data_IF_805002996564
#
_entry.id   IF_805002996564
#
_cell.length_a   1.000
_cell.length_b   1.000
_cell.length_c   1.000
_cell.angle_alpha   90.00
_cell.angle_beta   90.00
_cell.angle_gamma   90.00
#
_symmetry.space_group_name_H-M   'P 1'
#
loop_
_entity.id
_entity.type
_entity.pdbx_description
1 polymer ?
2 non-polymer ?
3 water ?
#
# COMPACT_ATOMS: atom_id res chain seq x y z
N UNK A 5 19.35 14.40 -3.96
CA UNK A 5 19.03 15.73 -3.42
C UNK A 5 18.01 16.52 -4.31
N UNK A 6 16.76 16.11 -4.23
CA UNK A 6 15.69 16.60 -4.93
C UNK A 6 14.85 17.68 -4.28
N UNK A 7 14.55 18.69 -5.08
CA UNK A 7 13.72 19.79 -4.66
C UNK A 7 12.74 20.29 -5.71
N UNK A 8 12.75 19.72 -6.92
CA UNK A 8 11.97 20.13 -8.03
C UNK A 8 10.80 19.34 -8.49
N UNK A 9 10.11 20.03 -9.44
CA UNK A 9 8.87 19.56 -10.08
C UNK A 9 8.60 20.22 -11.42
N UNK A 10 8.06 19.50 -12.38
CA UNK A 10 7.78 19.94 -13.73
C UNK A 10 6.84 21.09 -13.89
N UNK A 11 5.96 21.32 -12.96
CA UNK A 11 4.98 22.35 -12.99
C UNK A 11 4.68 22.75 -11.46
N UNK A 12 3.52 23.21 -11.24
CA UNK A 12 3.12 23.60 -9.78
C UNK A 12 2.03 22.58 -9.49
N UNK A 13 1.65 22.37 -8.24
CA UNK A 13 0.57 21.38 -7.87
C UNK A 13 -0.65 21.70 -8.70
N UNK A 14 -1.03 20.81 -9.53
CA UNK A 14 -2.01 20.79 -10.53
C UNK A 14 -3.13 21.85 -10.57
N UNK A 15 -4.35 21.35 -10.63
CA UNK A 15 -5.58 22.17 -10.65
C UNK A 15 -6.77 21.30 -11.01
N UNK A 16 -6.93 20.86 -12.31
CA UNK A 16 -8.04 20.11 -12.80
C UNK A 16 -8.23 18.60 -12.76
N UNK A 17 -7.31 17.75 -12.55
CA UNK A 17 -7.54 16.30 -12.55
C UNK A 17 -6.91 15.62 -11.37
N UNK A 18 -5.90 16.36 -10.95
CA UNK A 18 -5.12 15.94 -9.71
C UNK A 18 -4.93 17.31 -8.98
N UNK A 19 -5.58 17.47 -7.92
CA UNK A 19 -5.65 18.59 -7.01
C UNK A 19 -4.31 19.26 -6.69
N UNK A 20 -4.47 20.22 -5.72
CA UNK A 20 -3.31 20.96 -5.22
C UNK A 20 -2.83 20.31 -3.92
N UNK A 21 -3.79 19.67 -3.24
CA UNK A 21 -3.43 18.95 -1.98
C UNK A 21 -3.25 17.44 -2.31
N UNK A 22 -2.88 17.17 -3.55
CA UNK A 22 -2.51 15.84 -3.99
C UNK A 22 -1.02 15.99 -4.19
N UNK A 23 -0.76 17.06 -5.04
CA UNK A 23 0.55 17.47 -5.47
C UNK A 23 1.32 18.09 -4.34
N UNK A 24 0.62 18.48 -3.26
CA UNK A 24 1.29 18.95 -2.08
C UNK A 24 1.90 17.69 -1.34
N UNK A 25 1.00 16.84 -0.91
CA UNK A 25 1.33 15.65 -0.17
C UNK A 25 2.12 14.59 -0.93
N UNK A 26 1.74 14.32 -2.14
CA UNK A 26 2.38 13.28 -2.91
C UNK A 26 3.83 13.67 -3.21
N UNK A 27 4.01 14.92 -3.46
CA UNK A 27 5.36 15.51 -3.83
C UNK A 27 6.27 15.67 -2.74
N UNK A 28 5.74 15.67 -1.54
CA UNK A 28 6.54 15.80 -0.29
C UNK A 28 6.58 14.47 0.42
N UNK A 29 5.74 13.57 -0.10
CA UNK A 29 5.72 12.17 0.47
C UNK A 29 7.15 11.76 -0.06
N UNK A 30 7.27 12.15 -1.33
CA UNK A 30 8.42 12.03 -2.19
C UNK A 30 9.66 12.67 -1.61
N UNK A 31 9.49 13.98 -1.41
CA UNK A 31 10.48 14.88 -0.81
C UNK A 31 10.98 14.60 0.56
N UNK A 32 10.83 15.58 1.42
CA UNK A 32 11.33 15.50 2.81
C UNK A 32 10.93 14.22 3.55
N UNK A 33 10.11 13.41 2.96
CA UNK A 33 9.71 12.13 3.59
C UNK A 33 10.69 11.05 3.13
N UNK A 34 10.85 10.92 1.80
CA UNK A 34 11.80 9.93 1.25
C UNK A 34 13.25 10.38 1.32
N UNK A 35 13.53 11.06 2.36
CA UNK A 35 14.85 11.62 2.69
C UNK A 35 15.65 10.53 3.46
N UNK A 36 15.05 9.42 3.54
CA UNK A 36 15.57 8.24 4.24
C UNK A 36 16.80 7.76 3.48
N UNK A 37 16.78 8.01 2.16
CA UNK A 37 17.88 7.65 1.31
C UNK A 37 19.21 8.23 1.71
N UNK A 38 19.25 9.55 1.65
CA UNK A 38 20.41 10.34 2.10
C UNK A 38 20.91 10.01 3.52
N UNK A 39 20.06 9.42 4.34
CA UNK A 39 20.35 9.06 5.73
C UNK A 39 21.23 7.80 5.78
N UNK A 40 21.01 6.93 4.80
CA UNK A 40 21.68 5.66 4.78
C UNK A 40 22.21 5.41 3.39
N UNK A 41 23.17 6.29 3.03
CA UNK A 41 23.85 6.27 1.73
C UNK A 41 25.41 6.27 1.76
N UNK A 42 25.94 7.37 2.15
CA UNK A 42 27.43 7.50 2.29
C UNK A 42 27.74 7.22 3.71
N UNK A 43 27.02 7.92 4.58
CA UNK A 43 27.01 7.88 6.05
C UNK A 43 27.82 6.76 6.75
N UNK A 44 27.45 5.53 6.56
CA UNK A 44 28.19 4.43 7.26
C UNK A 44 29.30 3.89 6.35
N UNK A 45 28.85 3.51 5.17
CA UNK A 45 29.41 2.99 3.92
C UNK A 45 28.30 2.68 3.11
N UNK A 46 27.15 2.22 2.89
CA UNK A 46 27.25 1.01 2.06
C UNK A 46 28.20 1.25 0.88
N UNK A 47 28.17 0.34 -0.09
CA UNK A 47 28.97 0.45 -1.33
C UNK A 47 28.30 1.39 -2.31
N UNK A 48 27.34 2.11 -1.74
CA UNK A 48 26.46 3.04 -2.45
C UNK A 48 26.93 4.47 -2.37
N UNK A 49 28.15 4.61 -1.97
CA UNK A 49 28.75 5.97 -1.84
C UNK A 49 29.26 6.07 -3.35
N UNK A 50 28.62 6.90 -4.13
CA UNK A 50 28.97 6.99 -5.59
C UNK A 50 27.97 6.02 -6.22
N UNK A 51 28.10 5.80 -7.46
CA UNK A 51 27.14 4.99 -8.26
C UNK A 51 26.10 5.94 -8.85
N UNK A 52 26.14 6.19 -10.19
CA UNK A 52 25.30 7.10 -10.90
C UNK A 52 23.77 7.00 -10.85
N UNK A 53 23.18 8.21 -10.90
CA UNK A 53 21.71 8.36 -10.88
C UNK A 53 21.24 7.28 -9.89
N UNK A 54 20.31 6.41 -10.29
CA UNK A 54 19.94 5.32 -9.41
C UNK A 54 20.32 3.98 -9.96
N UNK A 55 21.56 3.78 -9.67
CA UNK A 55 22.42 2.62 -9.93
C UNK A 55 22.26 1.80 -8.57
N UNK A 56 21.64 2.53 -7.73
CA UNK A 56 21.18 2.16 -6.32
C UNK A 56 19.71 1.86 -6.64
N UNK A 57 19.45 0.65 -6.97
CA UNK A 57 18.14 0.11 -7.41
C UNK A 57 18.50 -1.26 -8.03
N UNK A 58 19.55 -1.18 -8.83
CA UNK A 58 20.14 -2.20 -9.61
C UNK A 58 21.08 -3.07 -8.75
N UNK A 59 21.77 -2.36 -7.91
CA UNK A 59 22.67 -2.96 -6.96
C UNK A 59 21.87 -3.29 -5.62
N UNK A 60 21.12 -2.30 -5.23
CA UNK A 60 20.30 -2.23 -4.04
C UNK A 60 19.26 -3.22 -3.67
N UNK A 61 19.26 -3.56 -2.38
CA UNK A 61 18.38 -4.48 -1.66
C UNK A 61 17.71 -3.58 -0.65
N UNK A 62 16.50 -3.12 -0.97
CA UNK A 62 15.69 -2.21 -0.37
C UNK A 62 14.96 -1.95 0.82
N UNK A 63 13.70 -1.53 0.66
CA UNK A 63 12.75 -1.18 1.70
C UNK A 63 13.06 0.27 2.12
N UNK A 64 14.04 0.26 3.04
CA UNK A 64 14.47 1.58 3.55
C UNK A 64 15.51 2.06 2.48
N UNK A 65 16.20 1.04 2.00
CA UNK A 65 17.27 1.26 0.94
C UNK A 65 16.58 1.36 -0.45
N UNK A 66 15.60 0.57 -0.71
CA UNK A 66 14.79 0.60 -1.90
C UNK A 66 13.77 1.70 -1.55
N UNK A 67 14.36 2.81 -1.40
CA UNK A 67 13.79 4.11 -1.12
C UNK A 67 14.33 4.84 -2.35
N UNK A 68 15.46 4.24 -2.74
CA UNK A 68 16.14 4.67 -3.94
C UNK A 68 15.13 4.49 -5.12
N UNK A 69 14.65 3.27 -5.17
CA UNK A 69 13.63 2.87 -6.13
C UNK A 69 12.49 3.85 -6.09
N UNK A 70 12.03 4.17 -4.88
CA UNK A 70 10.87 5.10 -4.68
C UNK A 70 11.20 6.54 -5.03
N UNK A 71 12.45 6.99 -4.80
CA UNK A 71 12.72 8.37 -5.17
C UNK A 71 12.35 8.40 -6.68
N UNK A 72 13.03 7.49 -7.34
CA UNK A 72 12.95 7.24 -8.74
C UNK A 72 11.61 7.02 -9.36
N UNK A 73 10.78 6.09 -8.78
CA UNK A 73 9.44 5.82 -9.36
C UNK A 73 8.68 7.15 -9.39
N UNK A 74 8.89 7.99 -8.48
CA UNK A 74 8.21 9.28 -8.27
C UNK A 74 8.68 10.40 -9.19
N UNK A 75 9.93 10.31 -9.56
CA UNK A 75 10.58 11.33 -10.44
C UNK A 75 10.35 10.84 -11.88
N UNK A 76 10.21 9.50 -12.01
CA UNK A 76 9.87 8.96 -13.29
C UNK A 76 8.52 9.63 -13.67
N UNK A 77 7.56 9.20 -12.97
CA UNK A 77 6.15 9.68 -12.96
C UNK A 77 5.92 11.12 -13.18
N UNK A 78 6.66 12.03 -12.55
CA UNK A 78 6.47 13.45 -12.66
C UNK A 78 6.32 13.95 -14.10
N UNK A 79 7.22 13.37 -14.92
CA UNK A 79 7.34 13.77 -16.30
C UNK A 79 6.13 13.23 -17.09
N UNK A 80 5.62 12.11 -16.59
CA UNK A 80 4.47 11.41 -17.12
C UNK A 80 3.18 12.16 -17.05
N UNK A 81 3.02 13.13 -16.20
CA UNK A 81 1.77 13.87 -16.12
C UNK A 81 2.16 15.34 -16.40
N UNK A 82 1.34 15.92 -17.23
CA UNK A 82 1.46 17.28 -17.67
C UNK A 82 0.08 17.79 -18.11
N UNK A 83 -0.22 18.99 -17.67
CA UNK A 83 -1.41 19.74 -18.05
C UNK A 83 -1.76 19.56 -19.57
N UNK A 84 -0.69 19.33 -20.31
CA UNK A 84 -0.81 19.07 -21.77
C UNK A 84 -1.14 17.55 -21.81
N UNK A 85 -2.37 17.20 -22.11
CA UNK A 85 -2.91 15.91 -22.10
C UNK A 85 -2.86 14.89 -23.22
N UNK A 86 -3.71 14.97 -24.22
CA UNK A 86 -3.94 14.28 -25.38
C UNK A 86 -3.66 12.81 -25.57
N UNK A 87 -4.51 11.98 -25.06
CA UNK A 87 -4.39 10.46 -25.17
C UNK A 87 -4.41 10.22 -26.67
N UNK A 88 -3.27 10.56 -27.20
CA UNK A 88 -2.95 10.44 -28.58
C UNK A 88 -1.40 10.38 -28.79
N UNK A 89 -0.92 9.16 -28.94
CA UNK A 89 0.50 8.95 -29.22
C UNK A 89 0.57 9.32 -30.67
N UNK A 90 1.47 10.14 -31.18
CA UNK A 90 1.50 10.56 -32.57
C UNK A 90 1.24 9.53 -33.61
N UNK A 91 2.38 8.91 -34.01
CA UNK A 91 2.31 7.87 -35.09
C UNK A 91 3.79 7.63 -35.55
N UNK A 92 4.45 7.12 -34.54
CA UNK A 92 5.87 6.67 -34.49
C UNK A 92 5.77 5.73 -33.24
N UNK A 93 5.14 6.36 -32.20
CA UNK A 93 4.76 5.72 -30.98
C UNK A 93 3.54 4.94 -31.20
N UNK A 94 2.58 5.53 -31.93
CA UNK A 94 1.29 4.90 -32.28
C UNK A 94 1.50 3.51 -32.86
N UNK A 95 2.56 3.42 -33.73
CA UNK A 95 2.96 2.22 -34.40
C UNK A 95 3.34 1.05 -33.49
N UNK A 96 4.17 1.32 -32.47
CA UNK A 96 4.68 0.29 -31.60
C UNK A 96 3.64 -0.22 -30.58
N UNK A 97 2.44 0.27 -30.71
CA UNK A 97 1.28 -0.09 -29.83
C UNK A 97 0.15 -0.56 -30.71
N UNK A 98 0.01 0.10 -31.85
CA UNK A 98 -1.04 -0.25 -32.85
C UNK A 98 -0.37 -1.42 -33.61
N UNK A 99 -0.18 -2.49 -32.84
CA UNK A 99 0.46 -3.72 -33.33
C UNK A 99 0.84 -4.61 -32.12
N UNK A 100 0.83 -4.08 -30.87
CA UNK A 100 1.19 -4.83 -29.68
C UNK A 100 -0.02 -4.96 -28.78
N UNK A 101 -0.53 -3.84 -28.44
CA UNK A 101 -1.73 -3.67 -27.50
C UNK A 101 -3.00 -3.60 -28.32
N UNK A 102 -3.12 -4.46 -29.34
CA UNK A 102 -4.35 -4.43 -30.22
C UNK A 102 -4.09 -3.12 -30.98
N UNK A 103 -4.52 -2.07 -30.36
CA UNK A 103 -4.45 -0.66 -30.74
C UNK A 103 -4.15 0.14 -29.48
N UNK A 104 -4.38 1.39 -29.54
CA UNK A 104 -4.17 2.26 -28.32
C UNK A 104 -5.39 2.26 -27.45
N UNK A 105 -6.53 2.07 -28.04
CA UNK A 105 -7.80 2.10 -27.27
C UNK A 105 -7.64 0.88 -26.27
N UNK A 106 -7.11 -0.18 -26.88
CA UNK A 106 -6.84 -1.43 -26.29
C UNK A 106 -5.54 -1.59 -25.50
N UNK A 107 -4.80 -0.48 -25.39
CA UNK A 107 -3.55 -0.45 -24.66
C UNK A 107 -4.03 0.04 -23.18
N UNK A 108 -4.75 1.11 -23.29
CA UNK A 108 -5.37 1.86 -22.15
C UNK A 108 -6.28 1.01 -21.29
N UNK A 109 -7.13 0.25 -21.94
CA UNK A 109 -8.09 -0.60 -21.28
C UNK A 109 -7.43 -1.85 -20.76
N UNK A 110 -6.13 -1.93 -21.13
CA UNK A 110 -5.27 -3.01 -20.72
C UNK A 110 -4.28 -2.51 -19.73
N UNK A 111 -4.08 -1.19 -19.71
CA UNK A 111 -3.18 -0.59 -18.71
C UNK A 111 -4.02 -0.45 -17.49
N UNK A 112 -5.38 -0.43 -17.69
CA UNK A 112 -6.28 -0.30 -16.55
C UNK A 112 -5.97 -1.54 -15.65
N UNK A 113 -6.31 -2.67 -16.15
CA UNK A 113 -6.11 -3.96 -15.51
C UNK A 113 -4.93 -3.97 -14.51
N UNK A 114 -3.73 -3.86 -15.06
CA UNK A 114 -2.45 -3.88 -14.40
C UNK A 114 -2.34 -2.82 -13.25
N UNK A 115 -2.94 -1.69 -13.45
CA UNK A 115 -2.97 -0.59 -12.53
C UNK A 115 -3.93 -0.70 -11.36
N UNK A 116 -5.11 -1.25 -11.50
CA UNK A 116 -6.07 -1.44 -10.49
C UNK A 116 -5.79 -2.83 -9.77
N UNK A 117 -5.37 -3.73 -10.62
CA UNK A 117 -4.98 -5.08 -10.30
C UNK A 117 -3.71 -5.18 -9.56
N UNK A 118 -2.93 -4.13 -9.40
CA UNK A 118 -1.70 -4.19 -8.58
C UNK A 118 -2.22 -4.11 -7.14
N UNK A 119 -2.20 -5.31 -6.55
CA UNK A 119 -2.77 -5.48 -5.19
C UNK A 119 -2.08 -4.71 -4.08
N UNK A 120 -2.75 -3.65 -3.77
CA UNK A 120 -2.43 -2.71 -2.64
C UNK A 120 -0.99 -2.13 -2.71
N UNK A 121 -0.91 -0.92 -3.21
CA UNK A 121 0.41 -0.21 -3.36
C UNK A 121 1.04 -0.89 -4.48
N UNK A 122 1.91 -0.26 -5.24
CA UNK A 122 2.60 -0.85 -6.44
C UNK A 122 2.44 0.07 -7.61
N UNK A 123 2.43 -0.55 -8.77
CA UNK A 123 2.34 0.07 -10.10
C UNK A 123 1.94 -0.76 -11.31
N UNK A 124 1.68 0.01 -12.32
CA UNK A 124 1.36 -0.47 -13.77
C UNK A 124 2.49 0.22 -14.53
N UNK A 125 3.28 -0.55 -15.25
CA UNK A 125 4.39 0.02 -15.99
C UNK A 125 4.43 -0.45 -17.52
N UNK A 126 4.74 0.47 -18.35
CA UNK A 126 4.93 0.21 -19.78
C UNK A 126 6.47 0.36 -19.98
N UNK A 127 7.03 -0.82 -20.28
CA UNK A 127 8.39 -1.01 -20.56
C UNK A 127 8.61 -1.57 -22.04
N UNK A 128 9.87 -1.83 -22.24
CA UNK A 128 10.42 -2.40 -23.44
C UNK A 128 11.74 -3.02 -23.00
N UNK A 129 11.94 -4.19 -23.44
CA UNK A 129 13.16 -4.98 -23.25
C UNK A 129 13.48 -5.13 -24.80
N UNK A 130 13.64 -6.25 -25.29
CA UNK A 130 13.74 -6.44 -26.77
C UNK A 130 12.68 -7.60 -27.00
N UNK A 131 11.60 -7.36 -26.26
CA UNK A 131 10.36 -8.21 -26.20
C UNK A 131 9.34 -7.30 -25.46
N UNK A 132 8.29 -6.91 -26.07
CA UNK A 132 7.34 -5.92 -25.54
C UNK A 132 6.00 -6.21 -25.00
N UNK A 133 5.63 -5.50 -23.96
CA UNK A 133 4.34 -5.57 -23.23
C UNK A 133 4.31 -4.86 -21.92
N UNK A 134 3.16 -4.75 -21.29
CA UNK A 134 2.83 -4.06 -20.02
C UNK A 134 3.40 -4.78 -18.79
N UNK A 135 3.08 -4.22 -17.62
CA UNK A 135 3.69 -4.77 -16.34
C UNK A 135 2.95 -4.35 -15.08
N UNK A 136 2.71 -5.33 -14.21
CA UNK A 136 2.04 -5.05 -12.82
C UNK A 136 3.22 -5.28 -11.84
N UNK A 137 3.45 -4.32 -10.94
CA UNK A 137 4.54 -4.35 -10.02
C UNK A 137 4.12 -4.22 -8.54
N UNK A 138 3.15 -4.94 -8.11
CA UNK A 138 2.46 -4.96 -6.77
C UNK A 138 3.29 -4.91 -5.55
N UNK A 139 4.57 -5.06 -5.53
CA UNK A 139 5.36 -5.01 -4.31
C UNK A 139 6.10 -3.69 -4.18
N UNK A 140 5.52 -2.79 -3.39
CA UNK A 140 5.91 -1.45 -3.00
C UNK A 140 6.70 -0.50 -3.83
N UNK A 141 7.98 -0.37 -3.54
CA UNK A 141 8.89 0.55 -4.24
C UNK A 141 9.26 -0.01 -5.64
N UNK A 142 8.69 -1.05 -6.06
CA UNK A 142 8.82 -1.74 -7.30
C UNK A 142 10.01 -1.44 -8.13
N UNK A 143 9.78 -1.22 -9.38
CA UNK A 143 10.66 -0.83 -10.46
C UNK A 143 11.30 -1.87 -11.35
N UNK A 144 10.96 -1.75 -12.70
CA UNK A 144 11.42 -2.52 -13.81
C UNK A 144 12.91 -2.40 -14.09
N UNK A 145 13.65 -1.53 -13.41
CA UNK A 145 15.05 -1.31 -13.66
C UNK A 145 15.96 -2.39 -13.24
N UNK A 146 15.58 -3.31 -12.30
CA UNK A 146 16.38 -4.45 -11.91
C UNK A 146 16.25 -5.60 -12.87
N UNK A 147 15.17 -5.58 -13.67
CA UNK A 147 14.81 -6.59 -14.60
C UNK A 147 15.57 -6.26 -15.94
N UNK A 148 15.71 -4.95 -16.11
CA UNK A 148 16.44 -4.32 -17.18
C UNK A 148 15.72 -3.83 -18.38
N UNK A 149 14.44 -3.47 -18.27
CA UNK A 149 13.57 -2.95 -19.36
C UNK A 149 13.81 -1.46 -19.40
N UNK A 150 13.53 -0.73 -20.47
CA UNK A 150 13.85 0.69 -20.35
C UNK A 150 13.28 1.88 -21.05
N UNK A 151 11.98 1.91 -21.17
CA UNK A 151 11.19 3.07 -21.80
C UNK A 151 10.56 3.78 -20.61
N UNK A 152 9.52 3.20 -20.09
CA UNK A 152 8.70 3.49 -19.01
C UNK A 152 7.57 4.52 -19.11
N UNK A 153 6.39 3.98 -18.71
CA UNK A 153 5.20 4.75 -18.57
C UNK A 153 4.75 4.25 -17.14
N UNK A 154 4.74 5.22 -16.20
CA UNK A 154 4.51 5.02 -14.88
C UNK A 154 3.10 4.82 -14.32
N UNK A 155 2.74 5.79 -13.43
CA UNK A 155 1.53 5.88 -12.75
C UNK A 155 1.92 5.85 -11.27
N UNK A 156 0.98 6.12 -10.40
CA UNK A 156 1.14 5.73 -9.00
C UNK A 156 -0.26 5.21 -8.50
N UNK A 157 -0.20 3.98 -7.87
CA UNK A 157 -1.40 3.21 -7.37
C UNK A 157 -1.51 3.14 -5.87
N UNK A 158 -0.52 3.78 -5.24
CA UNK A 158 -0.55 3.83 -3.75
C UNK A 158 -1.78 4.68 -3.46
N UNK A 159 -2.36 4.44 -2.24
CA UNK A 159 -3.60 5.24 -1.91
C UNK A 159 -3.28 6.71 -1.72
N UNK A 160 -2.06 7.06 -1.41
CA UNK A 160 -1.65 8.46 -1.29
C UNK A 160 -1.58 9.08 -2.66
N UNK A 161 -1.70 8.19 -3.64
CA UNK A 161 -1.66 8.65 -5.06
C UNK A 161 -3.01 9.35 -5.38
N UNK A 162 -3.99 9.12 -4.43
CA UNK A 162 -5.32 9.68 -4.60
C UNK A 162 -6.10 9.91 -3.36
N UNK A 163 -6.19 11.19 -2.93
CA UNK A 163 -7.00 11.72 -1.75
C UNK A 163 -8.33 11.98 -2.51
N UNK A 164 -8.11 12.18 -3.84
CA UNK A 164 -9.15 12.38 -4.82
C UNK A 164 -9.65 10.93 -5.20
N UNK A 165 -10.87 10.84 -5.66
CA UNK A 165 -11.41 9.52 -6.05
C UNK A 165 -11.74 8.59 -4.88
N UNK A 166 -11.10 8.68 -3.77
CA UNK A 166 -11.37 7.80 -2.57
C UNK A 166 -11.97 6.41 -2.89
N UNK A 167 -11.13 5.45 -2.79
CA UNK A 167 -11.49 4.01 -3.09
C UNK A 167 -11.68 3.93 -4.62
N UNK A 168 -11.92 5.05 -5.31
CA UNK A 168 -12.13 5.02 -6.76
C UNK A 168 -10.87 5.17 -7.58
N UNK A 169 -9.98 4.20 -7.48
CA UNK A 169 -8.73 4.14 -8.20
C UNK A 169 -8.85 4.30 -9.63
N UNK A 170 -9.79 3.64 -10.27
CA UNK A 170 -10.00 3.65 -11.76
C UNK A 170 -10.45 4.98 -12.28
N UNK A 171 -11.45 5.55 -11.65
CA UNK A 171 -11.89 6.91 -11.99
C UNK A 171 -10.64 7.82 -11.89
N UNK A 172 -9.77 7.49 -10.97
CA UNK A 172 -8.51 8.23 -10.71
C UNK A 172 -7.46 8.06 -11.84
N UNK A 173 -7.28 6.81 -12.32
CA UNK A 173 -6.29 6.61 -13.30
C UNK A 173 -6.85 6.22 -14.67
N UNK A 174 -7.77 5.23 -14.76
CA UNK A 174 -8.33 4.83 -16.03
C UNK A 174 -9.34 5.89 -16.52
N UNK A 175 -9.39 6.88 -15.70
CA UNK A 175 -10.23 8.06 -15.91
C UNK A 175 -9.22 9.22 -15.98
N UNK A 176 -9.04 9.88 -14.91
CA UNK A 176 -8.15 11.00 -14.72
C UNK A 176 -6.79 10.95 -15.36
N UNK A 177 -5.95 9.99 -15.15
CA UNK A 177 -4.60 9.89 -15.63
C UNK A 177 -4.47 9.66 -17.18
N UNK A 178 -5.49 9.97 -17.94
CA UNK A 178 -5.32 9.89 -19.43
C UNK A 178 -5.23 11.38 -19.66
N UNK A 179 -4.00 11.74 -19.24
CA UNK A 179 -3.37 13.01 -19.26
C UNK A 179 -1.81 12.80 -19.23
N UNK A 180 -1.43 11.72 -19.92
CA UNK A 180 -0.07 11.26 -20.07
C UNK A 180 0.87 12.25 -20.74
N UNK A 181 2.14 12.08 -20.38
CA UNK A 181 3.19 12.91 -20.93
C UNK A 181 3.24 12.77 -22.44
N UNK A 182 2.84 13.84 -23.06
CA UNK A 182 2.81 13.95 -24.57
C UNK A 182 3.93 13.08 -25.05
N UNK A 183 3.46 12.02 -25.59
CA UNK A 183 4.17 10.87 -26.16
C UNK A 183 5.24 11.26 -27.16
N UNK A 184 6.16 12.05 -26.67
CA UNK A 184 7.30 12.61 -27.30
C UNK A 184 8.52 12.03 -26.55
N UNK A 185 8.39 12.07 -25.24
CA UNK A 185 9.54 11.47 -24.45
C UNK A 185 9.05 10.20 -23.71
N UNK A 186 7.88 9.85 -24.25
CA UNK A 186 7.19 8.62 -23.92
C UNK A 186 7.56 7.84 -25.22
N UNK A 187 7.71 8.68 -26.16
CA UNK A 187 8.17 8.31 -27.53
C UNK A 187 9.65 8.20 -27.36
N UNK A 188 10.21 7.06 -27.71
CA UNK A 188 11.60 6.79 -27.48
C UNK A 188 12.80 6.91 -28.26
N UNK A 189 13.67 7.71 -27.65
CA UNK A 189 15.02 8.08 -28.04
C UNK A 189 15.93 7.52 -26.90
N UNK A 190 15.88 6.20 -26.96
CA UNK A 190 16.61 5.30 -26.01
C UNK A 190 15.55 4.42 -25.31
N UNK B 5 -18.74 -13.24 3.52
CA UNK B 5 -20.05 -12.64 3.19
C UNK B 5 -20.82 -12.11 4.35
N UNK B 6 -20.14 -11.63 5.29
CA UNK B 6 -20.64 -11.04 6.58
C UNK B 6 -20.91 -9.52 6.49
N UNK B 7 -21.37 -8.97 7.59
CA UNK B 7 -21.78 -7.62 7.79
C UNK B 7 -21.41 -7.18 9.28
N UNK B 8 -20.17 -7.22 9.51
CA UNK B 8 -19.62 -6.85 10.82
C UNK B 8 -20.20 -5.52 11.40
N UNK B 9 -19.36 -4.86 12.13
CA UNK B 9 -19.56 -3.65 12.78
C UNK B 9 -20.67 -3.56 13.87
N UNK B 10 -20.28 -2.80 14.84
CA UNK B 10 -21.03 -2.45 16.07
C UNK B 10 -19.99 -2.37 17.21
N UNK B 11 -20.32 -1.49 18.07
CA UNK B 11 -19.48 -1.19 19.27
C UNK B 11 -19.05 0.27 19.11
N UNK B 12 -18.76 0.54 17.81
CA UNK B 12 -18.30 1.83 17.38
C UNK B 12 -19.39 2.51 16.50
N UNK B 13 -18.97 3.44 15.75
CA UNK B 13 -19.78 4.24 14.82
C UNK B 13 -18.99 5.49 14.46
N UNK B 14 -18.88 6.35 15.48
CA UNK B 14 -18.13 7.61 15.34
C UNK B 14 -16.79 7.40 16.06
N UNK B 15 -16.69 6.35 16.83
CA UNK B 15 -15.45 5.90 17.56
C UNK B 15 -14.61 7.21 17.58
N UNK B 16 -14.61 7.78 18.78
CA UNK B 16 -13.99 9.04 19.12
C UNK B 16 -13.22 9.91 18.26
N UNK B 17 -12.06 9.43 17.73
CA UNK B 17 -11.16 10.22 16.92
C UNK B 17 -10.46 9.39 15.93
N UNK B 18 -11.25 9.12 14.93
CA UNK B 18 -11.17 8.45 13.70
C UNK B 18 -12.70 8.54 13.33
N UNK B 19 -12.94 9.39 12.36
CA UNK B 19 -14.19 9.82 11.86
C UNK B 19 -15.12 8.73 11.33
N UNK B 20 -16.30 9.28 10.92
CA UNK B 20 -17.38 8.43 10.39
C UNK B 20 -17.28 8.46 8.82
N UNK B 21 -16.51 9.43 8.40
CA UNK B 21 -16.20 9.53 6.94
C UNK B 21 -15.30 8.37 6.68
N UNK B 22 -14.20 8.39 7.33
CA UNK B 22 -13.18 7.31 7.30
C UNK B 22 -13.69 5.99 7.67
N UNK B 23 -14.54 5.85 8.71
CA UNK B 23 -15.04 4.57 9.15
C UNK B 23 -16.08 3.86 8.27
N UNK B 24 -17.12 4.55 7.81
CA UNK B 24 -18.15 3.88 7.00
C UNK B 24 -17.93 4.30 5.58
N UNK B 25 -16.75 3.90 5.08
CA UNK B 25 -16.17 4.11 3.79
C UNK B 25 -15.10 2.98 3.68
N UNK B 26 -14.50 2.87 4.88
CA UNK B 26 -13.45 1.97 5.32
C UNK B 26 -14.05 0.69 5.89
N UNK B 27 -15.25 0.80 6.45
CA UNK B 27 -15.93 -0.41 6.95
C UNK B 27 -16.46 -1.12 5.65
N UNK B 28 -16.61 -0.30 4.68
CA UNK B 28 -17.07 -0.72 3.30
C UNK B 28 -15.95 -0.99 2.37
N UNK B 29 -14.71 -0.60 2.75
CA UNK B 29 -13.55 -0.89 1.83
C UNK B 29 -13.38 -2.39 1.91
N UNK B 30 -13.76 -2.84 3.08
CA UNK B 30 -13.77 -4.20 3.60
C UNK B 30 -14.96 -5.07 3.24
N UNK B 31 -16.12 -4.42 3.16
CA UNK B 31 -17.38 -5.11 2.85
C UNK B 31 -18.26 -4.68 1.73
N UNK B 32 -17.66 -4.15 0.68
CA UNK B 32 -18.25 -3.73 -0.60
C UNK B 32 -17.34 -4.74 -1.45
N UNK B 33 -16.09 -4.50 -1.24
CA UNK B 33 -14.98 -5.27 -1.81
C UNK B 33 -14.46 -6.18 -0.72
N UNK B 34 -13.47 -6.98 -1.01
CA UNK B 34 -12.95 -7.93 0.01
C UNK B 34 -14.00 -9.03 0.04
N UNK B 35 -15.17 -8.58 0.50
CA UNK B 35 -16.33 -9.51 0.41
C UNK B 35 -16.59 -9.50 -1.10
N UNK B 36 -15.58 -10.02 -1.77
CA UNK B 36 -15.34 -10.20 -3.17
C UNK B 36 -14.68 -11.58 -3.29
N UNK B 37 -14.38 -12.11 -2.08
CA UNK B 37 -13.72 -13.42 -1.95
C UNK B 37 -14.64 -14.50 -2.60
N UNK B 38 -15.80 -14.10 -2.98
CA UNK B 38 -16.83 -14.94 -3.51
C UNK B 38 -17.31 -14.97 -4.93
N UNK B 39 -17.54 -13.81 -5.55
CA UNK B 39 -18.17 -13.60 -6.84
C UNK B 39 -17.62 -14.46 -7.97
N UNK B 40 -16.45 -14.22 -8.42
CA UNK B 40 -15.79 -15.03 -9.52
C UNK B 40 -14.51 -15.48 -8.78
N UNK B 41 -14.77 -16.06 -7.53
CA UNK B 41 -13.80 -16.58 -6.67
C UNK B 41 -14.21 -17.94 -6.06
N UNK B 42 -14.60 -17.93 -4.81
CA UNK B 42 -15.04 -19.16 -4.10
C UNK B 42 -15.91 -20.03 -4.96
N UNK B 43 -17.13 -19.67 -5.08
CA UNK B 43 -18.11 -20.34 -6.01
C UNK B 43 -17.69 -20.18 -7.45
N UNK B 44 -17.41 -18.93 -7.81
CA UNK B 44 -16.98 -18.48 -9.08
C UNK B 44 -15.91 -19.18 -9.81
N UNK B 45 -14.63 -18.83 -9.61
CA UNK B 45 -13.56 -19.57 -10.42
C UNK B 45 -12.54 -20.32 -9.57
N UNK B 46 -11.71 -19.65 -8.72
CA UNK B 46 -10.77 -20.30 -7.85
C UNK B 46 -11.60 -20.78 -6.68
N UNK B 47 -11.70 -22.06 -6.56
CA UNK B 47 -12.38 -23.03 -5.72
C UNK B 47 -12.83 -22.84 -4.28
N UNK B 48 -12.24 -23.50 -3.33
CA UNK B 48 -12.36 -23.69 -1.93
C UNK B 48 -13.74 -23.89 -1.26
N UNK B 49 -14.82 -23.62 -1.86
CA UNK B 49 -16.17 -23.82 -1.54
C UNK B 49 -16.60 -23.99 -0.10
N UNK B 50 -16.07 -24.92 0.69
CA UNK B 50 -16.50 -25.09 2.12
C UNK B 50 -15.40 -24.57 3.07
N UNK B 51 -15.54 -23.31 3.43
CA UNK B 51 -14.55 -22.64 4.24
C UNK B 51 -15.11 -21.64 5.26
N UNK B 52 -14.25 -21.33 6.22
CA UNK B 52 -14.57 -20.39 7.34
C UNK B 52 -13.80 -19.14 7.33
N UNK B 53 -13.08 -18.76 6.29
CA UNK B 53 -12.31 -17.52 6.28
C UNK B 53 -11.08 -17.76 7.15
N UNK B 54 -11.39 -18.40 8.25
CA UNK B 54 -10.44 -18.75 9.29
C UNK B 54 -9.54 -19.76 8.55
N UNK B 55 -10.31 -20.40 7.66
CA UNK B 55 -9.95 -21.35 6.65
C UNK B 55 -10.14 -20.55 5.37
N UNK B 56 -9.04 -20.17 4.91
CA UNK B 56 -8.68 -19.40 3.68
C UNK B 56 -7.12 -19.36 3.79
N UNK B 57 -6.67 -18.76 4.87
CA UNK B 57 -5.19 -18.68 5.18
C UNK B 57 -4.77 -20.15 5.42
N UNK B 58 -3.51 -20.41 5.10
CA UNK B 58 -2.91 -21.75 5.27
C UNK B 58 -2.96 -22.56 3.98
N UNK B 59 -4.13 -22.70 3.46
CA UNK B 59 -4.51 -23.45 2.27
C UNK B 59 -4.63 -22.74 0.97
N UNK B 60 -5.22 -21.55 1.03
CA UNK B 60 -5.56 -20.72 -0.13
C UNK B 60 -4.54 -20.03 -0.97
N UNK B 61 -5.05 -19.97 -2.24
CA UNK B 61 -4.46 -19.47 -3.48
C UNK B 61 -3.28 -18.50 -3.31
N UNK B 62 -3.60 -17.22 -3.37
CA UNK B 62 -2.57 -16.16 -3.37
C UNK B 62 -3.22 -14.81 -3.66
N UNK B 63 -2.77 -13.80 -2.85
CA UNK B 63 -3.11 -12.44 -2.88
C UNK B 63 -4.48 -12.06 -3.42
N UNK B 64 -4.85 -12.73 -4.46
CA UNK B 64 -6.15 -12.53 -5.17
C UNK B 64 -7.14 -13.31 -4.25
N UNK B 65 -6.71 -14.46 -3.78
CA UNK B 65 -7.53 -15.32 -2.92
C UNK B 65 -6.75 -15.10 -1.52
N UNK B 66 -6.69 -13.85 -1.20
CA UNK B 66 -6.01 -13.39 -0.02
C UNK B 66 -6.49 -11.92 0.09
N UNK B 67 -7.73 -11.88 -0.26
CA UNK B 67 -8.57 -10.64 -0.20
C UNK B 67 -9.60 -11.11 0.89
N UNK B 68 -9.65 -12.43 0.95
CA UNK B 68 -10.44 -13.21 1.83
C UNK B 68 -9.75 -13.10 3.24
N UNK B 69 -8.47 -12.78 3.13
CA UNK B 69 -7.56 -12.62 4.23
C UNK B 69 -7.86 -11.21 4.81
N UNK B 70 -8.31 -10.38 3.88
CA UNK B 70 -8.66 -8.99 4.16
C UNK B 70 -9.91 -8.86 5.02
N UNK B 71 -10.86 -9.78 4.77
CA UNK B 71 -12.10 -9.82 5.46
C UNK B 71 -11.74 -10.11 6.99
N UNK B 72 -11.10 -11.26 7.19
CA UNK B 72 -10.66 -11.64 8.57
C UNK B 72 -9.92 -10.48 9.18
N UNK B 73 -8.81 -10.09 8.60
CA UNK B 73 -7.97 -8.97 9.14
C UNK B 73 -8.77 -7.75 9.54
N UNK B 74 -9.73 -7.41 8.73
CA UNK B 74 -10.58 -6.25 9.00
C UNK B 74 -11.61 -6.47 10.06
N UNK B 75 -12.36 -7.58 9.94
CA UNK B 75 -13.45 -7.80 11.00
C UNK B 75 -12.73 -8.08 12.33
N UNK B 76 -11.48 -8.35 12.25
CA UNK B 76 -10.61 -8.57 13.50
C UNK B 76 -10.30 -7.14 14.04
N UNK B 77 -9.76 -6.37 13.12
CA UNK B 77 -9.40 -4.97 13.35
C UNK B 77 -10.52 -4.26 14.08
N UNK B 78 -11.68 -4.36 13.51
CA UNK B 78 -12.91 -3.68 13.97
C UNK B 78 -13.28 -4.08 15.40
N UNK B 79 -12.84 -5.23 15.87
CA UNK B 79 -13.18 -5.71 17.26
C UNK B 79 -12.02 -5.55 18.20
N UNK B 80 -10.99 -4.85 17.79
CA UNK B 80 -9.75 -4.62 18.52
C UNK B 80 -9.65 -3.18 19.10
N UNK B 81 -10.52 -2.36 18.71
CA UNK B 81 -10.65 -0.93 18.90
C UNK B 81 -10.97 -0.20 20.13
N UNK B 82 -11.45 1.03 19.92
CA UNK B 82 -11.86 2.04 20.89
C UNK B 82 -13.37 1.80 21.19
N UNK B 83 -13.84 2.91 21.52
CA UNK B 83 -14.50 4.05 21.98
C UNK B 83 -14.69 4.08 23.51
N UNK B 84 -14.16 3.15 24.29
CA UNK B 84 -14.30 3.14 25.75
C UNK B 84 -12.97 2.64 26.42
N UNK B 85 -11.95 2.63 25.58
CA UNK B 85 -10.62 2.22 25.51
C UNK B 85 -9.48 2.69 26.38
N UNK B 86 -8.40 1.93 26.47
CA UNK B 86 -7.22 2.14 27.13
C UNK B 86 -5.89 1.79 27.56
N UNK B 87 -5.39 0.63 27.80
CA UNK B 87 -4.03 0.26 28.34
C UNK B 87 -4.21 -0.88 29.34
N UNK B 88 -3.75 -1.99 29.11
CA UNK B 88 -3.60 -3.33 29.48
C UNK B 88 -4.15 -4.09 30.64
N UNK B 89 -3.61 -4.02 31.78
CA UNK B 89 -3.90 -4.77 33.09
C UNK B 89 -4.73 -5.99 32.98
N UNK B 90 -5.81 -6.01 33.75
CA UNK B 90 -6.80 -7.09 33.86
C UNK B 90 -6.32 -8.52 33.82
N UNK B 91 -5.14 -8.81 34.43
CA UNK B 91 -4.68 -10.20 34.46
C UNK B 91 -3.23 -10.46 34.11
N UNK B 92 -3.08 -11.66 33.58
CA UNK B 92 -1.84 -12.24 33.15
C UNK B 92 -1.33 -11.68 31.86
N UNK B 93 -2.21 -11.43 30.91
CA UNK B 93 -1.76 -10.89 29.55
C UNK B 93 -0.93 -9.64 29.84
N UNK B 94 -1.28 -9.03 30.97
CA UNK B 94 -0.61 -7.75 31.49
C UNK B 94 0.85 -8.22 31.77
N UNK B 95 0.90 -9.22 32.60
CA UNK B 95 2.11 -9.86 33.09
C UNK B 95 2.89 -10.56 31.98
N UNK B 96 2.18 -10.90 30.89
CA UNK B 96 2.76 -11.63 29.76
C UNK B 96 3.75 -10.66 29.07
N UNK B 97 3.12 -9.67 28.47
CA UNK B 97 3.74 -8.56 27.74
C UNK B 97 4.80 -8.00 28.64
N UNK B 98 4.46 -7.96 29.98
CA UNK B 98 5.38 -7.37 30.99
C UNK B 98 6.38 -8.51 31.45
N UNK B 99 7.36 -8.68 30.67
CA UNK B 99 8.45 -9.66 30.85
C UNK B 99 8.96 -10.20 29.53
N UNK B 100 8.20 -9.93 28.42
CA UNK B 100 8.49 -10.30 27.09
C UNK B 100 9.11 -8.98 26.49
N UNK B 101 8.27 -7.99 26.69
CA UNK B 101 8.64 -6.59 26.27
C UNK B 101 9.51 -6.35 27.51
N UNK B 102 8.88 -6.37 28.62
CA UNK B 102 9.44 -6.19 29.99
C UNK B 102 8.49 -5.16 30.61
N UNK B 103 8.07 -4.25 29.82
CA UNK B 103 7.14 -3.17 30.16
C UNK B 103 6.11 -2.92 29.02
N UNK B 104 5.21 -2.00 29.31
CA UNK B 104 4.10 -1.62 28.38
C UNK B 104 4.41 -0.32 27.64
N UNK B 105 5.19 0.54 28.32
CA UNK B 105 5.49 1.85 27.56
C UNK B 105 6.31 1.32 26.39
N UNK B 106 7.20 0.41 26.75
CA UNK B 106 8.17 -0.31 25.95
C UNK B 106 7.47 -1.08 24.84
N UNK B 107 6.45 -1.77 25.26
CA UNK B 107 5.59 -2.60 24.35
C UNK B 107 4.95 -1.71 23.29
N UNK B 108 4.39 -0.59 23.75
CA UNK B 108 3.72 0.38 22.84
C UNK B 108 4.72 1.15 22.04
N UNK B 109 5.98 1.20 22.41
CA UNK B 109 7.01 1.95 21.72
C UNK B 109 7.99 1.06 20.98
N UNK B 110 7.51 -0.05 20.59
CA UNK B 110 8.24 -1.15 19.86
C UNK B 110 7.21 -1.59 18.84
N UNK B 111 6.00 -1.79 19.36
CA UNK B 111 4.89 -2.13 18.47
C UNK B 111 4.66 -0.75 17.75
N UNK B 112 5.37 -0.58 16.70
CA UNK B 112 5.36 0.66 15.84
C UNK B 112 6.40 0.45 14.75
N UNK B 113 7.52 -0.12 15.19
CA UNK B 113 8.64 -0.40 14.27
C UNK B 113 8.07 -1.68 13.52
N UNK B 114 6.88 -2.01 14.05
CA UNK B 114 6.04 -3.12 13.52
C UNK B 114 5.30 -2.29 12.43
N UNK B 115 4.34 -1.55 12.89
CA UNK B 115 3.44 -0.70 12.15
C UNK B 115 3.99 0.34 11.27
N UNK B 116 4.33 1.47 11.76
CA UNK B 116 4.86 2.64 11.10
C UNK B 116 5.82 2.32 10.03
N UNK B 117 6.93 1.67 10.33
CA UNK B 117 8.02 1.27 9.52
C UNK B 117 8.06 0.21 8.56
N UNK B 118 6.94 -0.33 8.08
CA UNK B 118 6.84 -1.36 7.12
C UNK B 118 6.41 -0.72 5.83
N UNK B 119 7.32 -0.78 4.83
CA UNK B 119 7.19 -0.19 3.55
C UNK B 119 5.93 -0.73 2.76
N UNK B 120 4.91 0.14 2.78
CA UNK B 120 3.70 -0.19 2.01
C UNK B 120 2.39 -0.16 2.77
N UNK B 121 1.69 -1.24 2.62
CA UNK B 121 0.36 -1.50 3.21
C UNK B 121 0.50 -2.89 3.86
N UNK B 122 -0.34 -3.15 4.81
CA UNK B 122 -0.47 -4.33 5.63
C UNK B 122 -0.96 -3.92 6.96
N UNK B 123 -0.60 -4.66 8.03
CA UNK B 123 -1.00 -4.45 9.43
C UNK B 123 0.07 -4.99 10.40
N UNK B 124 0.31 -4.26 11.40
CA UNK B 124 1.23 -4.74 12.46
C UNK B 124 0.37 -5.55 13.49
N UNK B 125 1.02 -6.42 14.21
CA UNK B 125 0.26 -7.25 15.13
C UNK B 125 0.98 -7.70 16.41
N UNK B 126 0.15 -7.96 17.36
CA UNK B 126 0.50 -8.51 18.68
C UNK B 126 0.23 -10.01 18.42
N UNK B 127 1.19 -10.87 18.51
CA UNK B 127 0.98 -12.26 18.24
C UNK B 127 1.53 -13.09 19.35
N UNK B 128 1.14 -14.41 19.27
CA UNK B 128 1.50 -15.41 20.25
C UNK B 128 1.56 -16.79 19.60
N UNK B 129 2.73 -17.40 19.63
CA UNK B 129 3.00 -18.75 19.12
C UNK B 129 2.85 -19.77 20.22
N UNK B 130 3.29 -19.25 21.39
CA UNK B 130 3.32 -20.10 22.64
C UNK B 130 4.20 -19.24 23.50
N UNK B 131 3.69 -18.07 23.68
CA UNK B 131 4.38 -16.94 24.44
C UNK B 131 4.35 -15.84 23.30
N UNK B 132 4.51 -14.60 23.63
CA UNK B 132 4.42 -13.54 22.63
C UNK B 132 5.54 -13.13 21.71
N UNK B 133 5.08 -12.61 20.54
CA UNK B 133 5.93 -12.10 19.45
C UNK B 133 5.23 -10.96 18.72
N UNK B 134 5.94 -9.86 18.53
CA UNK B 134 5.51 -8.70 17.83
C UNK B 134 5.92 -8.82 16.35
N UNK B 135 4.97 -9.12 15.49
CA UNK B 135 5.09 -9.40 14.10
C UNK B 135 4.68 -8.44 13.04
N UNK B 136 5.64 -8.05 12.28
CA UNK B 136 5.65 -7.17 11.11
C UNK B 136 4.53 -7.33 10.16
N UNK B 137 4.64 -8.33 9.23
CA UNK B 137 3.71 -8.75 8.28
C UNK B 137 2.96 -7.72 7.44
N UNK B 138 3.57 -6.64 7.06
CA UNK B 138 2.86 -5.57 6.29
C UNK B 138 2.90 -5.75 4.81
N UNK B 139 1.85 -6.48 4.40
CA UNK B 139 1.73 -6.75 2.93
C UNK B 139 0.29 -6.88 2.44
N UNK B 140 -0.57 -7.09 3.46
CA UNK B 140 -2.05 -7.22 3.20
C UNK B 140 -2.31 -8.76 3.40
N UNK B 141 -1.67 -9.39 2.47
CA UNK B 141 -1.70 -10.89 2.37
C UNK B 141 -0.77 -11.41 3.45
N UNK B 142 -0.98 -10.83 4.58
CA UNK B 142 -0.22 -11.16 5.85
C UNK B 142 -1.11 -11.13 7.07
N UNK B 143 -1.34 -12.35 7.50
CA UNK B 143 -2.13 -12.84 8.67
C UNK B 143 -1.23 -13.93 9.21
N UNK B 144 -0.76 -13.72 10.44
CA UNK B 144 0.17 -14.69 11.09
C UNK B 144 -0.52 -15.97 11.45
N UNK B 145 -1.79 -16.05 11.00
CA UNK B 145 -2.61 -17.25 11.20
C UNK B 145 -2.30 -18.24 10.12
N UNK B 146 -1.31 -17.94 9.32
CA UNK B 146 -0.89 -18.91 8.20
C UNK B 146 -0.02 -19.91 8.88
N UNK B 147 0.74 -19.49 9.87
CA UNK B 147 1.66 -20.26 10.64
C UNK B 147 1.16 -20.82 11.93
N UNK B 148 2.10 -21.00 12.91
CA UNK B 148 1.90 -21.51 14.19
C UNK B 148 1.53 -20.55 15.31
N UNK B 149 1.00 -19.39 14.96
CA UNK B 149 0.60 -18.37 15.93
C UNK B 149 -0.76 -17.76 15.59
N UNK B 150 -1.27 -16.97 16.59
CA UNK B 150 -2.52 -16.27 16.47
C UNK B 150 -2.48 -14.90 17.13
N UNK B 151 -2.85 -13.88 16.45
CA UNK B 151 -2.95 -12.47 16.76
C UNK B 151 -3.76 -11.93 17.92
N UNK B 152 -3.10 -11.10 18.76
CA UNK B 152 -3.72 -10.43 19.88
C UNK B 152 -4.33 -9.07 19.47
N UNK B 153 -3.59 -8.33 18.62
CA UNK B 153 -4.02 -6.97 18.17
C UNK B 153 -3.52 -6.65 16.79
N UNK B 154 -4.31 -5.95 15.96
CA UNK B 154 -3.97 -5.48 14.67
C UNK B 154 -4.17 -3.93 14.54
N UNK B 155 -3.65 -3.50 13.39
CA UNK B 155 -3.72 -2.05 13.01
C UNK B 155 -3.45 -1.94 11.55
N UNK B 156 -4.44 -1.49 10.77
CA UNK B 156 -4.28 -1.37 9.29
C UNK B 156 -3.42 -0.04 9.08
N UNK B 157 -2.34 -0.19 8.37
CA UNK B 157 -1.43 0.90 8.14
C UNK B 157 -1.35 1.11 6.62
N UNK B 158 -2.37 0.56 6.02
CA UNK B 158 -2.67 0.62 4.59
C UNK B 158 -2.99 2.11 4.55
N UNK B 159 -2.65 2.87 3.55
CA UNK B 159 -2.88 4.33 3.52
C UNK B 159 -4.30 4.76 3.69
N UNK B 160 -5.36 4.02 3.51
CA UNK B 160 -6.71 4.52 3.72
C UNK B 160 -7.25 4.08 5.11
N UNK B 161 -6.41 3.42 5.91
CA UNK B 161 -6.88 3.02 7.25
C UNK B 161 -7.06 4.33 8.00
N UNK B 162 -6.38 5.33 7.47
CA UNK B 162 -6.29 6.70 7.90
C UNK B 162 -5.99 7.69 6.80
N UNK B 163 -6.02 8.95 7.13
CA UNK B 163 -5.76 9.99 6.09
C UNK B 163 -5.97 11.40 6.75
N UNK B 164 -6.87 11.33 7.76
CA UNK B 164 -7.29 12.49 8.59
C UNK B 164 -6.18 13.23 9.32
N UNK B 165 -5.04 13.31 8.70
CA UNK B 165 -3.85 14.00 9.24
C UNK B 165 -2.92 14.46 8.08
N UNK B 166 -2.81 13.69 7.05
CA UNK B 166 -2.06 13.73 5.78
C UNK B 166 -0.72 14.30 5.65
N UNK B 167 -0.25 15.56 5.78
CA UNK B 167 1.22 15.80 5.61
C UNK B 167 1.75 15.64 7.08
N UNK B 168 2.28 14.44 7.25
CA UNK B 168 2.85 13.94 8.49
C UNK B 168 1.71 13.17 9.11
N UNK B 169 1.72 11.85 9.06
CA UNK B 169 0.61 10.99 9.52
C UNK B 169 0.90 9.88 10.52
N UNK B 170 1.90 9.95 11.37
CA UNK B 170 2.18 8.85 12.37
C UNK B 170 1.18 8.99 13.49
N UNK B 171 1.02 10.15 14.07
CA UNK B 171 0.00 10.45 15.06
C UNK B 171 -1.30 9.77 14.76
N UNK B 172 -1.28 8.84 13.78
CA UNK B 172 -2.46 8.01 13.37
C UNK B 172 -2.53 6.85 14.37
N UNK B 173 -1.38 6.20 14.55
CA UNK B 173 -1.25 5.01 15.45
C UNK B 173 -1.16 5.42 16.90
N UNK B 174 -0.63 6.66 17.03
CA UNK B 174 -0.31 7.33 18.31
C UNK B 174 -1.50 8.16 18.72
N UNK B 175 -1.46 9.42 18.28
CA UNK B 175 -2.45 10.39 18.53
C UNK B 175 -3.69 10.19 17.73
N UNK B 176 -4.12 8.92 17.72
CA UNK B 176 -5.36 8.47 17.07
C UNK B 176 -5.78 7.08 17.49
N UNK B 177 -4.84 6.13 17.55
CA UNK B 177 -5.16 4.73 17.85
C UNK B 177 -4.90 4.21 19.17
N UNK B 178 -4.09 4.80 20.11
CA UNK B 178 -3.91 4.15 21.44
C UNK B 178 -5.11 4.28 22.30
N UNK B 179 -6.21 4.69 21.80
CA UNK B 179 -7.54 4.68 22.49
C UNK B 179 -8.20 3.45 21.82
N UNK B 180 -7.59 2.40 22.16
CA UNK B 180 -7.97 1.05 21.77
C UNK B 180 -8.42 0.34 23.07
N UNK B 181 -9.55 -0.26 22.98
CA UNK B 181 -10.23 -0.95 24.09
C UNK B 181 -10.15 -2.43 23.51
N UNK B 182 -10.99 -3.22 24.09
CA UNK B 182 -10.99 -4.66 23.71
C UNK B 182 -9.59 -5.10 23.99
N UNK B 183 -9.19 -4.71 25.17
CA UNK B 183 -7.89 -5.17 25.80
C UNK B 183 -8.44 -6.41 26.55
N UNK B 184 -9.74 -6.42 26.35
CA UNK B 184 -10.68 -7.44 26.84
C UNK B 184 -11.03 -8.45 25.80
N UNK B 185 -10.75 -8.02 24.56
CA UNK B 185 -10.96 -8.87 23.35
C UNK B 185 -9.61 -9.36 22.90
N UNK B 186 -8.59 -8.62 23.32
CA UNK B 186 -7.16 -9.01 22.98
C UNK B 186 -6.70 -9.98 24.04
N UNK B 187 -7.46 -9.89 25.19
CA UNK B 187 -7.14 -10.80 26.32
C UNK B 187 -7.37 -12.15 25.58
N UNK B 188 -6.25 -12.82 25.46
CA UNK B 188 -6.08 -14.14 24.83
C UNK B 188 -4.68 -14.58 25.41
N UNK B 189 -4.51 -15.84 25.82
CA UNK B 189 -3.27 -16.28 26.43
C UNK B 189 -2.81 -17.65 26.12
N UNK B 190 -3.70 -18.53 25.60
CA UNK B 190 -3.39 -19.90 25.33
C UNK B 190 -3.12 -20.18 23.90
X LIG C 1 3.65 7.53 -4.45
X LIG D 1 -8.27 -1.40 5.38
#
# INVERSE_FOLDING_TARGET
AFELPPLPYAHDALQPHISKETLEYHHDKHHNTYVVNLNNLVPGTPEFEGKTLEEIVKSSSGGIFNNAAQVWNHTFYWNCLSPDAGGQPTGALADAINAAFGSFDKFKEEFTKTSVGTFGSGWAWLVKADGSLALCSTIGAGAPLTSGDTPLLTCDVWEHAYYIDYRNLRPKYVEAFWNLVNWAFVAEEGKTFKA
AFELPPLPYAHDALQPHISKETLEYHHDKHHNTYVVNLNNLVPGTPEFEGKTLEEIVKSSSGGIFNNAAQVWNHTFYWNCLSPDAGGQPTGALADAINAAFGSFDKFKEEFTKTSVGTFGSGWAWLVKADGSLALCSTIGAGAPLTSGDTPLLTCDVWEHAYYIDYRNLRPKYVEAFWNLVNWAFVAEEGKTFKA
FE FE
FE FE
#
